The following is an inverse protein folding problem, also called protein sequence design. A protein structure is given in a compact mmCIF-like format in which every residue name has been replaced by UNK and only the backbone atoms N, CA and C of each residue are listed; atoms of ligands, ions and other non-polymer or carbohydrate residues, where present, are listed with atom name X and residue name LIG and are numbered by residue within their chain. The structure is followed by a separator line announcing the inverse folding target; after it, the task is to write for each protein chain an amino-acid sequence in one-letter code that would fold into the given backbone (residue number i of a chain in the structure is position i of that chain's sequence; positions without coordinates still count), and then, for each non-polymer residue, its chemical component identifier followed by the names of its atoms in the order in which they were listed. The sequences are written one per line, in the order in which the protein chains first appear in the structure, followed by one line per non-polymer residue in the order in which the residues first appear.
data_IF_284403529070
#
_entry.id   IF_284403529070
#
_cell.length_a   1.000
_cell.length_b   1.000
_cell.length_c   1.000
_cell.angle_alpha   90.00
_cell.angle_beta   90.00
_cell.angle_gamma   90.00
#
_symmetry.space_group_name_H-M   'P 1'
#
loop_
_entity.id
_entity.type
_entity.pdbx_description
1 polymer ?
#
# COMPACT_ATOMS: atom_id res chain seq x y z
N UNK A 1 -15.12 4.72 14.86
CA UNK A 1 -14.50 6.51 15.61
C UNK A 1 -14.90 7.24 14.13
N UNK A 2 -13.70 6.70 13.15
CA UNK A 2 -13.97 7.73 12.52
C UNK A 2 -15.11 8.00 10.96
N UNK A 3 -16.33 7.41 11.18
CA UNK A 3 -17.61 7.67 10.24
C UNK A 3 -18.72 8.63 11.35
N UNK A 4 -18.58 9.19 12.44
CA UNK A 4 -19.31 9.81 13.27
C UNK A 4 -18.41 11.23 13.15
N UNK A 5 -17.20 11.66 13.46
CA UNK A 5 -16.43 12.45 13.47
C UNK A 5 -17.03 13.58 12.41
N UNK A 6 -17.71 13.94 11.07
CA UNK A 6 -18.10 14.41 10.33
C UNK A 6 -19.42 15.10 10.21
N UNK A 7 -19.95 14.13 11.82
CA UNK A 7 -21.46 14.55 11.88
C UNK A 7 -21.91 14.94 12.51
N UNK A 8 -21.10 14.74 14.16
CA UNK A 8 -20.92 14.95 15.16
C UNK A 8 -19.63 15.41 15.74
N UNK A 9 -19.09 16.05 17.04
CA UNK A 9 -18.24 16.91 17.55
C UNK A 9 -18.08 16.41 19.04
N UNK A 10 -17.01 15.66 19.10
CA UNK A 10 -16.96 15.05 20.53
C UNK A 10 -16.46 15.96 21.24
N UNK A 11 -17.56 16.38 22.47
CA UNK A 11 -17.22 17.53 23.52
C UNK A 11 -16.75 16.93 25.14
N UNK A 12 -16.71 15.42 25.07
CA UNK A 12 -16.07 14.85 26.10
C UNK A 12 -16.30 13.81 26.18
N UNK A 13 -15.64 12.79 26.20
CA UNK A 13 -15.40 11.18 26.81
C UNK A 13 -17.18 10.56 26.77
N UNK A 14 -17.14 10.47 25.61
CA UNK A 14 -18.33 9.48 25.18
C UNK A 14 -19.40 10.87 24.35
N UNK A 15 -19.43 12.18 24.93
CA UNK A 15 -20.33 13.03 24.38
C UNK A 15 -20.46 13.42 23.66
N UNK A 16 -21.21 13.81 22.66
CA UNK A 16 -20.85 14.35 21.50
C UNK A 16 -22.44 15.04 21.10
N UNK A 17 -22.04 16.48 20.50
CA UNK A 17 -22.56 17.34 19.72
C UNK A 17 -23.23 17.09 18.12
N UNK A 18 -24.50 17.15 18.03
CA UNK A 18 -25.07 16.22 16.80
C UNK A 18 -25.43 17.95 16.59
N UNK A 19 -25.54 18.88 16.75
CA UNK A 19 -26.25 20.34 16.28
C UNK A 19 -26.10 20.27 14.61
N UNK A 20 -24.52 20.11 14.44
CA UNK A 20 -24.48 20.41 12.86
C UNK A 20 -25.01 19.74 11.78
N UNK A 21 -26.30 18.52 12.57
CA UNK A 21 -26.92 17.26 11.44
C UNK A 21 -27.93 17.91 11.75
N UNK A 22 -28.94 18.34 12.88
CA UNK A 22 -30.15 18.33 13.00
C UNK A 22 -30.96 19.35 11.98
N UNK A 23 -30.40 20.24 11.24
CA UNK A 23 -30.93 20.94 10.38
C UNK A 23 -31.04 20.18 8.86
N UNK A 24 -30.26 19.22 8.61
CA UNK A 24 -30.08 18.40 7.60
C UNK A 24 -31.40 17.72 7.21
N UNK A 25 -31.74 18.28 6.17
CA UNK A 25 -33.04 17.29 5.41
C UNK A 25 -32.22 15.82 5.03
N UNK A 26 -33.21 14.92 4.40
CA UNK A 26 -32.82 13.42 3.71
C UNK A 26 -31.65 13.39 3.05
N UNK A 27 -32.00 14.48 1.99
CA UNK A 27 -31.16 14.10 1.17
C UNK A 27 -29.84 15.16 1.23
N UNK A 28 -29.51 15.97 1.97
CA UNK A 28 -28.60 16.84 2.62
C UNK A 28 -27.38 15.94 3.20
N UNK A 29 -28.22 15.18 4.03
CA UNK A 29 -27.75 14.13 4.88
C UNK A 29 -27.16 12.62 4.26
N UNK A 30 -27.55 12.23 3.34
CA UNK A 30 -27.37 11.56 2.24
C UNK A 30 -26.37 11.73 1.14
N UNK A 31 -26.00 13.02 0.83
CA UNK A 31 -25.20 13.45 0.50
C UNK A 31 -23.46 13.62 0.98
N UNK A 32 -23.91 14.01 2.24
CA UNK A 32 -22.93 14.15 3.53
C UNK A 32 -22.21 13.07 3.73
N UNK A 33 -22.95 11.90 3.53
CA UNK A 33 -22.76 10.78 4.03
C UNK A 33 -22.19 9.89 2.83
N UNK A 34 -22.27 10.23 1.76
CA UNK A 34 -21.75 9.85 0.33
C UNK A 34 -20.48 10.55 0.13
N UNK A 35 -20.33 11.36 0.32
CA UNK A 35 -19.08 12.65 0.25
C UNK A 35 -18.27 11.90 1.69
N UNK A 36 -18.78 11.57 2.53
CA UNK A 36 -17.60 10.66 4.01
C UNK A 36 -17.20 9.78 3.30
N UNK A 37 -17.84 8.67 2.76
CA UNK A 37 -17.69 7.59 2.29
C UNK A 37 -16.45 7.48 0.87
N UNK A 38 -16.50 8.30 -0.06
CA UNK A 38 -15.55 8.89 -0.60
C UNK A 38 -14.23 8.91 0.15
N UNK A 39 -14.61 10.07 0.98
CA UNK A 39 -13.19 10.28 1.99
C UNK A 39 -12.21 9.48 2.65
N UNK A 40 -13.17 8.17 2.97
CA UNK A 40 -12.69 7.35 3.82
C UNK A 40 -12.21 6.23 2.22
N UNK A 41 -12.53 6.24 1.17
CA UNK A 41 -11.59 5.41 0.25
C UNK A 41 -10.54 5.63 0.16
N UNK A 42 -9.62 4.37 0.07
CA UNK A 42 -7.88 4.10 -0.13
C UNK A 42 -8.02 4.88 -1.40
N UNK A 43 -6.73 6.49 -1.51
CA UNK A 43 -6.76 6.80 -2.99
C UNK A 43 -7.98 7.36 -3.24
N UNK A 44 -8.51 8.20 -2.59
CA UNK A 44 -9.46 8.81 -2.90
C UNK A 44 -9.05 10.68 -2.88
N UNK A 45 -7.60 10.92 -2.74
CA UNK A 45 -7.05 12.04 -2.98
C UNK A 45 -6.31 12.04 -4.25
N UNK A 46 -6.13 10.75 -4.73
CA UNK A 46 -5.58 10.27 -6.33
C UNK A 46 -5.81 11.01 -7.44
N UNK A 47 -5.35 11.86 -7.82
CA UNK A 47 -5.79 12.59 -9.35
C UNK A 47 -5.43 11.45 -10.05
N UNK A 48 -4.63 10.80 -10.38
CA UNK A 48 -4.87 9.66 -11.68
C UNK A 48 -5.67 8.62 -11.30
N UNK A 49 -6.45 8.19 -12.30
CA UNK A 49 -7.50 6.52 -11.95
C UNK A 49 -6.03 5.56 -12.48
N UNK A 50 -4.84 5.61 -12.45
CA UNK A 50 -3.97 4.54 -12.85
C UNK A 50 -3.91 4.41 -11.01
N UNK A 51 -3.35 5.43 -10.54
CA UNK A 51 -2.55 5.62 -9.49
C UNK A 51 -3.24 4.68 -8.17
N UNK A 52 -4.95 5.08 -8.09
CA UNK A 52 -5.86 4.77 -7.14
C UNK A 52 -6.10 3.47 -7.32
N UNK A 53 -5.56 2.60 -8.74
CA UNK A 53 -5.95 1.46 -8.97
C UNK A 53 -4.77 0.99 -8.72
N UNK A 54 -3.68 1.10 -8.80
CA UNK A 54 -2.41 0.36 -8.60
C UNK A 54 -2.51 0.63 -6.79
N UNK A 55 -2.51 1.67 -6.21
CA UNK A 55 -2.95 1.76 -4.53
C UNK A 55 -3.99 1.06 -3.95
N UNK A 56 -5.05 0.42 -4.35
CA UNK A 56 -6.43 -0.36 -4.20
C UNK A 56 -5.37 -1.96 -4.35
N UNK A 57 -4.69 -2.08 -5.34
CA UNK A 57 -4.57 -3.53 -5.46
C UNK A 57 -2.94 -3.57 -4.84
N UNK A 58 -2.03 -2.62 -4.31
CA UNK A 58 -0.78 -3.00 -3.57
C UNK A 58 -1.69 -3.44 -1.97
N UNK A 59 -2.57 -2.68 -1.62
CA UNK A 59 -2.88 -2.69 -0.21
C UNK A 59 -3.39 -4.04 -0.44
N UNK A 60 -4.80 -4.65 -1.53
CA UNK A 60 -4.97 -6.20 -1.73
C UNK A 60 -3.88 -6.98 -1.48
N UNK A 61 -2.56 -6.67 -2.32
CA UNK A 61 -1.64 -7.71 -1.87
C UNK A 61 -0.44 -7.89 -1.30
N UNK A 62 -0.96 -6.83 -0.20
CA UNK A 62 0.23 -6.36 0.90
C UNK A 62 -1.23 -7.40 2.17
N UNK A 63 -2.25 -7.31 1.88
CA UNK A 63 -3.31 -7.84 2.62
C UNK A 63 -3.35 -9.85 2.91
N UNK A 64 -2.90 -10.27 1.69
CA UNK A 64 -2.81 -11.29 0.97
C UNK A 64 -1.83 -12.08 1.38
N UNK A 65 -0.05 -11.49 1.60
CA UNK A 65 1.18 -11.24 1.86
C UNK A 65 0.74 -11.84 3.23
N UNK A 66 0.06 -10.55 4.00
CA UNK A 66 0.08 -11.27 5.58
C UNK A 66 -0.59 -12.63 6.08
N UNK A 67 -1.92 -13.01 4.83
CA UNK A 67 -2.52 -13.77 5.38
C UNK A 67 -2.42 -15.64 5.02
N UNK A 68 -0.91 -15.35 3.68
CA UNK A 68 -0.32 -16.30 3.59
C UNK A 68 0.42 -16.68 4.97
N UNK A 69 1.88 -15.43 4.99
CA UNK A 69 2.56 -15.61 6.00
C UNK A 69 1.59 -16.41 7.69
N UNK A 70 0.53 -15.58 8.25
CA UNK A 70 0.01 -16.51 8.96
C UNK A 70 -0.87 -17.54 8.94
N UNK A 71 -0.38 -18.32 7.94
CA UNK A 71 -1.37 -19.40 7.50
C UNK A 71 -0.18 -20.95 7.99
N UNK A 72 0.00 -21.53 9.63
CA UNK A 72 0.68 -22.10 10.03
C UNK A 72 0.64 -23.93 9.04
N UNK A 73 -0.25 -24.21 8.15
CA UNK A 73 -0.54 -25.35 7.56
C UNK A 73 0.50 -25.12 6.13
N UNK A 74 1.22 -24.01 5.89
CA UNK A 74 1.61 -24.05 4.19
C UNK A 74 3.05 -23.63 4.35
N UNK A 75 3.96 -24.46 3.79
CA UNK A 75 5.38 -24.95 4.32
C UNK A 75 6.07 -23.54 3.56
N UNK A 76 5.52 -23.10 2.56
CA UNK A 76 6.13 -22.36 1.38
C UNK A 76 5.91 -21.32 1.65
N UNK A 77 5.11 -20.68 2.86
CA UNK A 77 4.46 -19.65 3.03
C UNK A 77 5.65 -18.30 3.01
N UNK A 78 6.99 -18.01 3.75
CA UNK A 78 7.67 -17.73 3.19
C UNK A 78 7.95 -16.80 1.91
N UNK A 79 8.14 -17.47 1.05
CA UNK A 79 8.94 -17.43 -0.36
C UNK A 79 6.91 -16.52 -0.92
N UNK A 80 5.61 -17.28 -0.74
CA UNK A 80 4.61 -16.70 -1.48
C UNK A 80 4.44 -14.95 -0.21
N UNK A 81 4.96 -14.83 0.59
CA UNK A 81 4.81 -13.76 1.72
C UNK A 81 6.27 -12.63 0.50
N UNK A 82 7.02 -13.06 0.64
CA UNK A 82 7.92 -11.71 -0.23
C UNK A 82 7.40 -11.74 -1.60
N UNK A 83 7.32 -12.52 -2.26
CA UNK A 83 6.73 -12.35 -3.60
C UNK A 83 5.79 -11.25 -3.35
N UNK A 84 4.31 -11.55 -2.98
CA UNK A 84 3.47 -10.10 -2.87
C UNK A 84 3.94 -8.88 -2.45
N UNK A 85 4.36 -9.06 -1.26
CA UNK A 85 5.33 -7.94 -0.63
C UNK A 85 5.85 -7.46 -1.22
N UNK A 86 6.90 -7.60 -2.11
CA UNK A 86 7.72 -7.13 -3.15
C UNK A 86 6.33 -6.42 -3.90
N UNK A 87 5.30 -6.81 -4.93
CA UNK A 87 4.44 -6.63 -5.43
C UNK A 87 3.68 -5.52 -4.90
N UNK A 88 3.16 -5.59 -3.24
CA UNK A 88 2.78 -4.76 -2.92
C UNK A 88 3.33 -2.93 -2.77
N UNK A 89 4.69 -3.54 -2.57
CA UNK A 89 5.83 -2.28 -2.71
C UNK A 89 5.94 -1.38 -4.03
N UNK A 90 6.02 -2.69 -4.83
CA UNK A 90 6.14 -1.90 -6.45
C UNK A 90 5.19 -1.33 -6.81
N UNK A 91 3.74 -1.63 -6.27
CA UNK A 91 2.42 -0.60 -6.65
C UNK A 91 2.57 0.21 -5.95
N UNK A 92 2.74 0.01 -4.78
CA UNK A 92 2.88 1.48 -3.67
C UNK A 92 3.69 2.68 -4.62
N UNK A 93 4.79 2.32 -4.40
CA UNK A 93 5.85 3.69 -4.83
C UNK A 93 5.17 4.01 -6.53
N UNK A 94 5.03 3.09 -7.22
CA UNK A 94 4.64 3.16 -8.98
C UNK A 94 3.12 4.07 -8.68
N UNK A 95 2.33 4.04 -7.30
CA UNK A 95 0.98 4.82 -7.45
C UNK A 95 1.76 6.33 -6.84
N UNK A 96 2.47 6.35 -6.12
CA UNK A 96 3.36 7.61 -5.43
C UNK A 96 3.74 8.81 -6.67
N UNK A 97 4.54 7.97 -7.79
CA UNK A 97 5.30 8.62 -8.88
C UNK A 97 4.51 8.97 -9.87
N UNK A 98 3.69 8.06 -10.37
CA UNK A 98 2.28 8.58 -10.80
C UNK A 98 1.93 9.83 -10.30
N UNK A 99 1.40 9.93 -9.22
CA UNK A 99 0.77 11.19 -8.63
C UNK A 99 1.74 12.51 -8.77
N UNK A 100 3.30 12.39 -8.69
CA UNK A 100 4.51 12.82 -8.64
C UNK A 100 4.90 13.31 -9.85
N UNK A 101 4.89 12.72 -11.20
CA UNK A 101 5.67 12.61 -12.06
C UNK A 101 4.55 12.49 -13.82
N UNK A 102 3.41 12.22 -13.15
CA UNK A 102 2.62 11.61 -14.42
C UNK A 102 2.88 10.01 -14.77
N UNK A 103 1.66 10.00 -15.23
CA UNK A 103 1.63 8.16 -16.00
C UNK A 103 2.83 7.89 -16.43
N UNK A 104 3.28 8.75 -17.57
CA UNK A 104 4.60 8.25 -18.23
C UNK A 104 5.62 7.56 -17.66
N UNK A 105 5.83 8.21 -16.28
CA UNK A 105 7.13 8.37 -15.84
C UNK A 105 7.18 6.81 -15.56
N UNK A 106 6.00 6.41 -15.26
CA UNK A 106 6.75 4.76 -14.66
C UNK A 106 6.74 3.43 -15.93
N UNK A 107 6.95 4.12 -16.87
CA UNK A 107 7.28 3.26 -17.98
C UNK A 107 8.94 3.66 -18.77
N UNK A 108 9.59 2.50 -18.99
CA UNK A 108 10.62 2.15 -19.71
C UNK A 108 10.52 2.70 -21.64
N UNK A 109 11.32 2.95 -21.90
CA UNK A 109 11.34 2.74 -23.16
C UNK A 109 10.71 1.85 -24.30
N UNK A 110 10.18 2.18 -25.00
CA UNK A 110 9.99 0.81 -25.99
C UNK A 110 10.94 0.19 -26.21
N UNK A 111 11.21 -1.26 -26.59
CA UNK A 111 11.95 -2.44 -26.81
C UNK A 111 11.95 -2.39 -28.21
N UNK A 112 13.13 -3.28 -28.78
CA UNK A 112 12.93 -3.57 -30.41
C UNK A 112 11.69 -3.56 -31.12
N UNK A 113 10.79 -4.33 -30.09
CA UNK A 113 9.43 -5.01 -30.37
C UNK A 113 8.18 -3.49 -30.54
N UNK A 114 8.84 -2.74 -29.59
CA UNK A 114 7.75 -1.77 -29.34
C UNK A 114 6.78 -1.67 -27.93
N UNK A 115 7.31 -2.89 -27.28
CA UNK A 115 6.58 -3.09 -25.93
C UNK A 115 7.66 -2.35 -24.97
N UNK A 116 6.46 -1.94 -24.01
CA UNK A 116 6.93 -0.56 -22.79
C UNK A 116 6.56 -1.50 -21.88
N UNK A 117 8.21 -1.68 -20.69
CA UNK A 117 8.08 -2.32 -19.79
C UNK A 117 8.20 -1.17 -18.71
N UNK A 118 6.91 -1.32 -17.77
CA UNK A 118 7.07 -0.40 -15.94
C UNK A 118 8.29 -1.05 -15.21
N UNK A 119 9.23 0.02 -14.95
CA UNK A 119 9.77 0.25 -13.99
C UNK A 119 9.79 -0.88 -12.93
N UNK A 120 11.21 -1.50 -12.17
CA UNK A 120 11.09 -2.07 -11.54
C UNK A 120 11.20 -1.74 -10.09
N UNK A 121 10.15 -2.58 -8.54
CA UNK A 121 10.35 -2.17 -7.76
C UNK A 121 12.34 -1.26 -7.30
N UNK A 122 12.70 -1.76 -7.46
CA UNK A 122 14.45 -1.38 -7.27
C UNK A 122 14.70 -0.47 -8.43
N UNK A 123 13.84 -0.02 -9.38
CA UNK A 123 14.46 1.42 -10.30
C UNK A 123 13.03 2.51 -9.30
N UNK A 124 12.05 2.04 -8.53
CA UNK A 124 11.16 3.02 -8.00
C UNK A 124 11.94 3.33 -6.61
N UNK A 125 13.30 3.04 -6.00
CA UNK A 125 13.53 3.14 -4.54
C UNK A 125 14.50 4.20 -4.64
N UNK A 126 15.24 4.74 -5.93
CA UNK A 126 16.18 6.05 -5.78
C UNK A 126 14.95 7.38 -6.04
N UNK A 127 13.65 6.95 -6.62
CA UNK A 127 13.38 8.14 -6.66
C UNK A 127 12.25 9.10 -5.66
N UNK A 128 12.48 7.89 -4.50
CA UNK A 128 11.64 8.10 -3.40
C UNK A 128 12.33 8.46 -2.12
N UNK A 129 13.47 7.76 -2.01
CA UNK A 129 14.22 7.82 -0.91
C UNK A 129 15.77 7.65 -1.21
N UNK A 130 16.70 8.64 -0.35
CA UNK A 130 17.92 8.19 -0.21
C UNK A 130 18.41 7.28 0.02
N UNK A 131 19.65 7.08 -0.32
CA UNK A 131 20.62 5.52 0.45
C UNK A 131 20.60 4.95 2.02
N UNK A 132 20.65 6.49 2.39
CA UNK A 132 20.72 6.42 4.27
C UNK A 132 19.44 5.85 4.55
N UNK A 133 17.85 5.50 4.15
CA UNK A 133 17.06 5.49 4.22
C UNK A 133 16.69 4.16 5.00
N UNK A 134 16.15 3.78 6.10
CA UNK A 134 15.98 2.57 6.60
C UNK A 134 14.76 1.67 5.72
N UNK A 135 14.02 2.40 5.10
CA UNK A 135 12.91 1.88 4.58
C UNK A 135 13.69 1.55 3.12
N UNK A 136 13.97 2.25 2.47
CA UNK A 136 14.95 2.33 0.91
C UNK A 136 15.78 0.49 1.56
N UNK A 137 16.53 0.53 2.33
CA UNK A 137 17.10 -0.88 3.01
C UNK A 137 16.39 -1.93 3.12
N UNK A 138 15.03 -2.08 4.07
CA UNK A 138 14.75 -2.81 3.99
C UNK A 138 14.21 -3.49 3.07
N UNK A 139 13.75 -2.59 2.37
CA UNK A 139 12.71 -2.87 1.27
C UNK A 139 13.76 -4.09 0.18
N UNK A 140 14.97 -3.29 -0.02
CA UNK A 140 15.98 -4.27 -1.08
C UNK A 140 16.10 -5.22 -0.21
N UNK A 141 16.31 -5.61 0.99
CA UNK A 141 16.52 -6.56 1.51
C UNK A 141 15.65 -7.82 1.71
N UNK A 142 14.48 -7.21 1.26
CA UNK A 142 13.48 -8.25 1.05
C UNK A 142 12.62 -8.71 -0.46
N UNK A 143 13.14 -7.71 -1.18
CA UNK A 143 13.90 -8.23 -2.52
C UNK A 143 15.05 -9.05 -2.85
N UNK A 144 16.11 -8.56 -2.21
CA UNK A 144 17.08 -9.81 -2.31
C UNK A 144 16.55 -10.92 -1.81
N UNK A 145 15.83 -11.79 -0.66
CA UNK A 145 14.86 -12.06 -0.63
C UNK A 145 14.03 -13.14 -1.57
N UNK A 146 13.34 -12.51 -2.25
CA UNK A 146 12.50 -12.65 -3.09
C UNK A 146 13.06 -13.23 -4.34
N UNK A 147 14.49 -12.47 -4.66
CA UNK A 147 14.79 -13.12 -5.84
C UNK A 147 15.46 -14.51 -5.59
N UNK A 148 15.88 -14.71 -4.08
CA UNK A 148 15.96 -16.66 -3.65
C UNK A 148 15.35 -17.01 -4.08
N UNK A 149 14.21 -16.52 -3.09
CA UNK A 149 13.36 -17.15 -3.15
C UNK A 149 12.39 -18.10 -4.68
N UNK A 150 12.11 -17.19 -5.60
CA UNK A 150 11.82 -17.64 -7.13
C UNK A 150 12.90 -18.89 -7.36
N UNK A 151 14.62 -19.00 -6.82
CA UNK A 151 15.48 -19.70 -7.64
C UNK A 151 15.54 -20.91 -6.60
N UNK A 152 15.49 -20.64 -4.88
CA UNK A 152 16.02 -21.25 -3.94
C UNK A 152 14.97 -21.27 -3.25
N UNK A 153 15.13 -22.95 -2.42
CA UNK A 153 14.48 -23.11 -1.08
C UNK A 153 14.81 -22.35 -0.08
N UNK A 154 14.50 -21.57 0.94
CA UNK A 154 14.79 -20.24 1.79
C UNK A 154 14.39 -21.40 3.34
N UNK A 155 14.39 -22.46 3.79
CA UNK A 155 14.60 -23.25 5.44
C UNK A 155 15.39 -22.26 6.17
N UNK A 156 16.58 -22.07 5.48
CA UNK A 156 17.46 -21.31 7.58
C UNK A 156 16.72 -20.00 7.51
N UNK A 157 15.94 -19.29 7.31
CA UNK A 157 15.72 -17.88 7.18
C UNK A 157 14.87 -17.13 7.88
N UNK A 158 13.87 -18.03 8.95
CA UNK A 158 12.57 -17.94 9.63
C UNK A 158 12.86 -17.20 10.93
N UNK A 159 13.80 -16.93 11.30
CA UNK A 159 13.92 -16.35 12.60
C UNK A 159 14.32 -14.92 12.47
N UNK A 160 14.86 -14.74 11.17
CA UNK A 160 15.71 -13.20 10.90
C UNK A 160 14.73 -12.82 10.22
N UNK A 161 14.16 -13.16 8.95
CA UNK A 161 13.24 -13.03 8.63
C UNK A 161 11.77 -12.33 9.04
N UNK A 162 11.36 -12.49 10.17
CA UNK A 162 10.00 -12.20 10.77
C UNK A 162 10.30 -10.67 11.07
N UNK A 163 11.35 -10.66 11.89
CA UNK A 163 11.33 -8.83 12.45
C UNK A 163 11.65 -7.59 10.64
N UNK A 164 12.34 -8.55 10.02
CA UNK A 164 12.76 -7.46 9.20
C UNK A 164 11.29 -7.16 7.93
N UNK A 165 10.18 -8.82 8.20
CA UNK A 165 9.21 -8.31 7.53
C UNK A 165 7.96 -7.68 8.19
N UNK A 166 7.95 -7.70 10.13
CA UNK A 166 7.61 -6.86 10.48
C UNK A 166 7.69 -5.32 10.53
N UNK A 167 8.95 -4.94 10.08
CA UNK A 167 9.22 -3.33 10.45
C UNK A 167 9.13 -3.06 8.74
N UNK A 168 9.02 -3.89 7.37
CA UNK A 168 8.55 -4.09 6.35
C UNK A 168 7.03 -3.67 5.97
N UNK A 169 6.28 -4.32 6.89
CA UNK A 169 4.56 -4.22 6.94
C UNK A 169 4.29 -3.21 7.90
N UNK A 170 5.46 -2.75 8.88
CA UNK A 170 4.85 -1.60 9.30
C UNK A 170 5.18 -0.40 9.00
N UNK A 171 6.37 -0.28 8.02
CA UNK A 171 6.73 0.96 7.05
C UNK A 171 5.60 1.11 5.98
N UNK A 172 5.41 0.03 5.44
CA UNK A 172 3.93 0.19 4.48
C UNK A 172 3.00 0.75 4.86
N UNK A 173 2.35 0.44 6.04
CA UNK A 173 1.49 1.52 6.55
C UNK A 173 1.77 2.45 7.16
N UNK A 174 2.75 3.36 6.93
CA UNK A 174 2.54 4.54 7.39
C UNK A 174 3.21 5.47 6.43
N UNK A 175 2.86 4.53 4.94
CA UNK A 175 3.20 5.65 3.50
C UNK A 175 1.90 5.75 2.82
#
# INVERSE_FOLDING_TARGET
KGQLTQFVNEIADNSFDATNTLDLNFTQFKKRLSQSKHFQELGHKCKSPLARALLKKSKDNMMLALELYNRPSLENKLDGFVLLFCTAWEQLFKSVLIEREGEDFIYEKPNKQGVRRTISLRQCLPYLYKESSQIRRNVERVADWRDKAVHLLMPELQSIASRVFQSGVLNYSSE
#
